data_IF_211196138672
#
_entry.id   IF_211196138672
#
_cell.length_a   1.000
_cell.length_b   1.000
_cell.length_c   1.000
_cell.angle_alpha   90.00
_cell.angle_beta   90.00
_cell.angle_gamma   90.00
#
_symmetry.space_group_name_H-M   'P 1'
#
loop_
_entity.id
_entity.type
_entity.pdbx_description
1 polymer ?
#
# COMPACT_ATOMS: atom_id res chain seq x y z
N UNK A 1 -25.40 -10.22 -5.18
CA UNK A 1 -24.78 -8.84 -5.47
C UNK A 1 -23.78 -8.44 -6.94
N UNK A 2 -24.21 -7.77 -7.66
CA UNK A 2 -23.40 -8.37 -9.01
C UNK A 2 -21.89 -7.57 -8.07
N UNK A 3 -21.03 -7.98 -8.35
CA UNK A 3 -19.49 -7.69 -8.43
C UNK A 3 -19.05 -6.73 -9.27
N UNK A 4 -19.18 -5.86 -9.10
CA UNK A 4 -18.99 -4.57 -9.94
C UNK A 4 -17.45 -4.25 -10.56
N UNK A 5 -16.79 -5.13 -9.91
CA UNK A 5 -14.81 -5.35 -9.73
C UNK A 5 -14.38 -6.22 -10.42
N UNK A 6 -15.16 -7.36 -11.31
CA UNK A 6 -14.61 -8.41 -11.70
C UNK A 6 -13.38 -7.71 -12.64
N UNK A 7 -12.18 -8.33 -12.81
CA UNK A 7 -11.00 -7.77 -13.74
C UNK A 7 -10.91 -6.36 -14.04
N UNK A 8 -11.28 -5.94 -12.74
CA UNK A 8 -11.33 -4.01 -13.01
C UNK A 8 -10.07 -3.60 -12.21
N UNK A 9 -9.40 -2.33 -13.29
CA UNK A 9 -8.46 -1.43 -12.45
C UNK A 9 -8.93 -0.40 -12.23
N UNK A 10 -8.38 0.08 -10.70
CA UNK A 10 -9.14 1.25 -10.04
C UNK A 10 -8.12 2.30 -10.28
N UNK A 11 -7.81 3.34 -11.19
CA UNK A 11 -7.03 4.37 -10.93
C UNK A 11 -7.38 5.46 -9.88
N UNK A 12 -5.81 5.64 -9.10
CA UNK A 12 -6.86 7.07 -7.98
C UNK A 12 -6.15 6.37 -6.86
N UNK A 13 -5.66 7.49 -5.89
CA UNK A 13 -5.35 7.31 -4.18
C UNK A 13 -6.47 5.87 -3.95
N UNK A 14 -5.72 5.16 -3.08
CA UNK A 14 -6.00 3.43 -2.97
C UNK A 14 -7.06 4.17 -1.53
N UNK A 15 -6.59 5.02 -0.73
CA UNK A 15 -7.87 5.27 0.33
C UNK A 15 -9.09 5.59 -0.15
N UNK A 16 -8.99 7.00 -0.89
CA UNK A 16 -10.09 6.82 -1.33
C UNK A 16 -11.17 6.29 -2.70
N UNK A 17 -10.02 5.13 -3.25
CA UNK A 17 -10.84 3.98 -4.21
C UNK A 17 -11.73 3.22 -2.86
N UNK A 18 -11.02 2.08 -2.02
CA UNK A 18 -11.29 1.63 -1.37
C UNK A 18 -12.74 2.14 -0.16
N UNK A 19 -12.89 3.55 -0.28
CA UNK A 19 -14.06 3.73 0.43
C UNK A 19 -15.22 4.21 -0.49
N UNK A 20 -15.13 3.77 -1.29
CA UNK A 20 -16.12 3.59 -3.07
C UNK A 20 -16.83 1.72 -2.70
N UNK A 21 -15.78 0.82 -1.94
CA UNK A 21 -15.78 -1.10 -2.45
C UNK A 21 -17.04 -1.07 -0.98
N UNK A 22 -17.58 -1.79 -1.29
CA UNK A 22 -18.45 -2.20 -0.12
C UNK A 22 -17.84 -3.04 1.32
N UNK A 23 -18.74 -2.35 2.35
CA UNK A 23 -18.01 -3.32 3.21
C UNK A 23 -18.35 -5.03 2.90
N UNK A 24 -17.23 -5.91 3.55
CA UNK A 24 -17.75 -7.39 3.82
C UNK A 24 -18.02 -7.69 2.01
N UNK A 25 -17.23 -7.39 1.01
CA UNK A 25 -17.16 -7.59 -0.10
C UNK A 25 -16.01 -8.58 -0.79
N UNK A 26 -15.07 -8.40 -0.03
CA UNK A 26 -13.64 -9.27 -0.69
C UNK A 26 -12.91 -10.45 0.20
N UNK A 27 -12.67 -11.07 -0.53
CA UNK A 27 -12.23 -12.48 0.06
C UNK A 27 -10.49 -12.29 0.44
N UNK A 28 -9.98 -11.98 -0.36
CA UNK A 28 -8.33 -11.81 -0.26
C UNK A 28 -7.80 -10.50 -0.48
N UNK A 29 -6.79 -9.61 0.25
CA UNK A 29 -6.37 -8.29 -0.22
C UNK A 29 -4.75 -8.79 0.22
N UNK A 30 -4.03 -8.01 -1.01
CA UNK A 30 -2.43 -8.43 -1.03
C UNK A 30 -1.92 -6.78 -1.33
N UNK A 31 -1.85 -6.59 -0.36
CA UNK A 31 -0.65 -5.37 -0.20
C UNK A 31 0.78 -5.41 -0.18
N UNK A 32 1.05 -4.42 -1.14
CA UNK A 32 2.78 -3.87 -1.15
C UNK A 32 2.90 -2.48 -0.79
N UNK A 33 2.75 -2.12 0.41
CA UNK A 33 2.16 -0.69 0.40
C UNK A 33 4.30 0.12 0.58
N UNK A 34 3.81 0.94 0.69
CA UNK A 34 5.33 1.94 0.57
C UNK A 34 6.47 1.64 1.90
N UNK A 35 7.47 1.32 2.30
CA UNK A 35 8.30 0.90 2.94
C UNK A 35 8.74 1.82 3.85
N UNK A 36 8.94 2.94 3.43
CA UNK A 36 9.40 4.40 4.28
C UNK A 36 10.71 4.00 4.49
N UNK A 37 11.81 3.65 2.94
CA UNK A 37 12.90 3.10 2.82
C UNK A 37 13.70 4.59 3.23
N UNK A 38 14.32 4.78 4.52
CA UNK A 38 15.03 5.81 5.06
C UNK A 38 16.53 5.80 4.10
N UNK A 39 16.26 5.95 2.91
CA UNK A 39 18.04 5.76 2.71
C UNK A 39 18.47 6.85 2.89
N UNK A 40 20.17 6.59 3.36
CA UNK A 40 20.66 8.40 3.82
C UNK A 40 22.04 7.80 2.78
N UNK A 41 22.94 8.75 2.05
CA UNK A 41 23.55 8.74 1.32
C UNK A 41 23.57 8.29 0.52
N UNK A 42 24.44 8.40 -0.99
CA UNK A 42 24.78 7.71 -1.76
C UNK A 42 25.71 6.12 -2.23
N UNK A 43 24.30 5.37 -2.33
CA UNK A 43 25.02 3.66 -2.56
C UNK A 43 25.57 3.58 -3.53
N UNK A 44 26.87 2.88 -3.96
CA UNK A 44 27.38 2.22 -5.02
C UNK A 44 27.27 0.98 -5.50
N UNK A 45 27.22 0.72 -6.58
CA UNK A 45 27.71 -0.78 -6.56
C UNK A 45 29.60 -0.93 -6.61
N UNK A 46 29.33 -2.27 -6.87
CA UNK A 46 31.08 -3.02 -6.64
C UNK A 46 31.92 -2.36 -8.13
N UNK A 47 30.68 -1.94 -8.99
CA UNK A 47 31.29 -1.70 -10.26
C UNK A 47 31.84 0.16 -10.42
N UNK A 48 31.62 0.97 -9.13
CA UNK A 48 31.66 2.01 -8.79
C UNK A 48 30.46 3.31 -9.26
N UNK A 49 29.40 2.16 -9.90
CA UNK A 49 28.07 2.85 -10.73
C UNK A 49 27.39 3.31 -9.32
N UNK A 50 26.78 4.16 -9.26
CA UNK A 50 25.51 4.78 -8.41
C UNK A 50 24.25 3.41 -8.38
N UNK A 51 24.20 3.11 -7.29
CA UNK A 51 22.63 2.26 -7.29
C UNK A 51 21.42 3.64 -6.94
N UNK A 52 20.72 3.28 -8.06
CA UNK A 52 19.51 4.16 -8.54
C UNK A 52 18.37 2.95 -7.48
N UNK A 53 18.33 2.84 -6.38
CA UNK A 53 17.07 2.31 -5.48
C UNK A 53 16.09 3.73 -5.14
N UNK A 54 15.36 3.28 -4.62
CA UNK A 54 13.85 4.04 -4.44
C UNK A 54 14.65 5.58 -3.31
N UNK A 55 15.66 5.89 -4.04
CA UNK A 55 15.85 6.97 -3.33
C UNK A 55 15.12 8.86 -3.52
N UNK A 56 14.70 8.97 -4.51
CA UNK A 56 14.22 10.09 -5.62
C UNK A 56 12.89 9.90 -5.41
N UNK A 57 11.78 8.61 -4.85
CA UNK A 57 10.38 8.51 -5.06
C UNK A 57 9.77 9.35 -3.93
N UNK A 58 8.91 10.07 -4.34
CA UNK A 58 7.93 10.87 -3.40
C UNK A 58 6.91 9.85 -2.70
N UNK A 59 6.64 8.94 -3.45
CA UNK A 59 5.48 8.31 -2.73
C UNK A 59 6.20 7.21 -1.45
N UNK A 60 7.39 6.67 -1.20
CA UNK A 60 8.27 5.89 -0.23
C UNK A 60 8.70 7.38 0.97
N UNK A 61 8.43 8.68 0.59
CA UNK A 61 9.15 9.31 1.41
C UNK A 61 7.77 10.16 2.56
N UNK A 62 8.27 10.05 3.62
CA UNK A 62 7.33 10.66 5.12
C UNK A 62 7.97 11.57 5.84
N UNK A 63 7.28 12.40 6.32
CA UNK A 63 7.87 13.57 7.34
C UNK A 63 8.52 13.44 8.58
N UNK A 64 7.56 11.18 9.01
CA UNK A 64 7.78 11.13 10.20
C UNK A 64 7.64 9.76 10.24
N UNK A 65 7.96 9.17 11.27
CA UNK A 65 7.11 7.80 11.33
C UNK A 65 5.66 7.70 11.53
N UNK A 66 5.43 8.49 12.88
CA UNK A 66 4.32 9.30 12.80
C UNK A 66 2.90 9.03 11.81
N UNK A 67 3.89 10.44 10.65
CA UNK A 67 3.15 10.53 9.31
C UNK A 67 3.03 8.83 8.42
N UNK A 68 4.18 8.23 8.64
CA UNK A 68 3.68 6.79 7.69
C UNK A 68 2.85 6.03 8.29
N UNK A 69 3.20 6.06 10.40
CA UNK A 69 2.24 5.05 10.98
C UNK A 69 0.50 5.68 10.48
N UNK A 70 0.47 7.23 10.06
CA UNK A 70 -1.08 7.46 10.17
C UNK A 70 -1.59 7.12 8.82
N UNK A 71 -0.69 7.16 8.02
CA UNK A 71 -0.78 6.91 6.26
C UNK A 71 -1.45 5.25 6.19
N UNK A 72 -0.73 4.37 7.23
CA UNK A 72 -1.35 2.79 7.35
C UNK A 72 -2.49 2.49 7.81
N UNK A 73 -2.59 3.41 9.24
CA UNK A 73 -3.64 3.21 9.68
C UNK A 73 -5.09 3.56 8.87
N UNK A 74 -5.21 4.38 7.90
CA UNK A 74 -6.10 5.04 6.95
C UNK A 74 -6.75 3.42 6.29
N UNK A 75 -5.37 3.13 5.20
CA UNK A 75 -5.73 2.30 4.79
C UNK A 75 -6.00 1.11 4.88
N UNK A 76 -5.02 0.51 6.39
CA UNK A 76 -5.89 -0.76 6.86
C UNK A 76 -7.11 -0.59 7.27
N UNK A 77 -7.45 0.11 8.08
CA UNK A 77 -9.08 0.49 8.10
C UNK A 77 -10.24 0.18 7.23
N UNK A 78 -9.73 0.60 6.01
CA UNK A 78 -10.70 0.43 5.07
C UNK A 78 -10.68 -1.02 4.48
N UNK A 79 -8.95 -1.54 4.50
CA UNK A 79 -9.15 -3.17 3.84
C UNK A 79 -9.74 -4.16 4.57
N UNK A 80 -10.06 -3.54 6.27
CA UNK A 80 -10.31 -4.32 7.32
C UNK A 80 -12.16 -4.49 7.17
N UNK A 81 -12.18 -2.98 6.53
CA UNK A 81 -14.29 -2.72 6.31
C UNK A 81 -14.26 -3.75 5.14
N UNK A 82 -14.11 -3.93 4.01
CA UNK A 82 -14.14 -4.50 2.82
C UNK A 82 -13.82 -5.85 3.01
N UNK A 83 -12.89 -6.04 3.66
CA UNK A 83 -12.70 -8.04 4.11
C UNK A 83 -14.17 -8.25 4.44
N UNK A 84 -14.78 -10.01 4.12
CA UNK A 84 -15.55 -10.14 4.99
C UNK A 84 -15.34 -10.89 6.27
N UNK A 85 -16.13 -11.26 6.83
CA UNK A 85 -16.37 -11.34 8.16
C UNK A 85 -15.73 -12.71 8.53
N UNK A 86 -16.21 -13.84 7.64
CA UNK A 86 -15.55 -14.90 7.81
C UNK A 86 -14.23 -15.47 6.35
N UNK A 87 -13.69 -16.28 6.62
CA UNK A 87 -12.86 -16.90 5.38
C UNK A 87 -12.10 -15.83 4.50
N UNK A 88 -11.85 -14.99 5.26
CA UNK A 88 -11.11 -13.83 4.36
C UNK A 88 -9.12 -13.42 4.91
N UNK A 89 -8.80 -12.83 4.42
CA UNK A 89 -7.13 -12.67 4.80
C UNK A 89 -6.98 -11.54 3.75
N UNK A 90 -6.01 -11.30 4.55
CA UNK A 90 -5.23 -9.91 3.88
C UNK A 90 -3.97 -10.28 4.48
N UNK A 91 -2.70 -10.00 3.31
CA UNK A 91 -1.48 -10.31 3.11
C UNK A 91 -0.93 -9.45 3.17
N UNK A 92 0.58 -8.79 3.55
CA UNK A 92 1.19 -7.27 3.62
C UNK A 92 2.55 -7.53 3.62
N UNK A 93 3.18 -7.65 2.42
CA UNK A 93 4.74 -7.49 2.80
C UNK A 93 5.06 -6.21 2.75
N UNK A 94 6.78 -6.33 3.47
CA UNK A 94 7.33 -5.13 3.75
C UNK A 94 8.78 -5.97 4.57
#
# INVERSE_FOLDING_TARGET
MKNNYINSILQGDCIEKLKLIESNSIDLIFADPPYNMQIQGELTRVNGSNFNGVSNESWDKFDSIKAYKDFCRKWLIECQRILKNKNSSIWIIG
#
